data_IF_025120473543
#
_entry.id   IF_025120473543
#
_cell.length_a   1.000
_cell.length_b   1.000
_cell.length_c   1.000
_cell.angle_alpha   90.00
_cell.angle_beta   90.00
_cell.angle_gamma   90.00
#
_symmetry.space_group_name_H-M   'P 1'
#
loop_
_entity.id
_entity.type
_entity.pdbx_description
1 polymer ?
#
# COMPACT_ATOMS: atom_id res chain seq x y z
N UNK A 1 -7.89 6.35 -8.72
CA UNK A 1 -8.24 6.66 -9.99
C UNK A 1 -9.89 6.67 -10.14
N UNK A 2 -11.10 6.39 -9.65
CA UNK A 2 -12.23 6.05 -10.40
C UNK A 2 -12.40 7.92 -9.78
N UNK A 3 -12.12 8.30 -8.42
CA UNK A 3 -12.28 9.33 -7.72
C UNK A 3 -11.64 10.81 -8.75
N UNK A 4 -10.59 10.59 -9.79
CA UNK A 4 -11.05 11.65 -10.56
C UNK A 4 -11.80 11.69 -11.56
N UNK A 5 -12.31 10.73 -12.18
CA UNK A 5 -13.67 10.73 -12.84
C UNK A 5 -15.06 11.59 -12.68
N UNK A 6 -15.30 11.26 -11.15
CA UNK A 6 -16.28 12.21 -10.79
C UNK A 6 -16.52 13.84 -10.79
N UNK A 7 -15.00 14.08 -11.53
CA UNK A 7 -14.60 15.65 -11.82
C UNK A 7 -15.11 16.07 -12.83
N UNK A 8 -15.33 15.37 -13.81
CA UNK A 8 -15.44 15.12 -15.19
C UNK A 8 -17.26 15.97 -15.45
N UNK A 9 -17.68 15.28 -14.51
CA UNK A 9 -19.51 15.62 -15.24
C UNK A 9 -19.13 17.38 -14.03
N UNK A 10 -18.70 17.55 -13.19
CA UNK A 10 -18.50 18.43 -12.61
C UNK A 10 -17.65 19.72 -12.92
N UNK A 11 -16.91 19.45 -13.85
CA UNK A 11 -16.43 20.29 -15.17
C UNK A 11 -17.71 20.52 -16.29
N UNK A 12 -18.51 20.09 -16.69
CA UNK A 12 -19.78 19.97 -17.42
C UNK A 12 -21.00 20.71 -16.84
N UNK A 13 -21.04 20.59 -15.71
CA UNK A 13 -21.85 21.59 -15.16
C UNK A 13 -21.69 23.35 -14.18
N UNK A 14 -20.51 23.56 -14.53
CA UNK A 14 -19.80 24.66 -14.43
C UNK A 14 -19.53 25.43 -15.49
N UNK A 15 -20.99 26.35 -16.07
CA UNK A 15 -20.80 27.19 -16.91
C UNK A 15 -20.29 28.47 -16.95
N UNK A 16 -19.04 28.64 -18.04
CA UNK A 16 -18.41 29.52 -18.14
C UNK A 16 -16.80 29.63 -16.80
N UNK A 17 -15.46 29.24 -18.08
CA UNK A 17 -14.84 29.46 -17.65
C UNK A 17 -14.37 30.86 -17.88
N UNK A 18 -14.76 32.05 -18.36
CA UNK A 18 -14.79 33.79 -17.91
C UNK A 18 -14.56 34.36 -17.33
N UNK A 19 -15.38 33.94 -16.32
CA UNK A 19 -15.67 34.71 -14.99
C UNK A 19 -15.31 34.51 -13.68
N UNK A 20 -13.91 33.47 -13.95
CA UNK A 20 -12.87 33.20 -12.44
C UNK A 20 -12.44 34.38 -12.08
N UNK A 21 -13.14 35.10 -11.73
CA UNK A 21 -12.56 36.42 -10.56
C UNK A 21 -12.12 35.37 -9.24
N UNK A 22 -10.72 35.17 -9.58
CA UNK A 22 -10.27 34.22 -8.58
C UNK A 22 -11.01 33.74 -7.36
N UNK A 23 -11.63 32.43 -7.85
CA UNK A 23 -12.27 31.67 -6.34
C UNK A 23 -11.73 31.94 -5.36
N UNK A 24 -10.55 32.19 -4.95
CA UNK A 24 -9.50 32.26 -3.44
C UNK A 24 -10.39 33.68 -2.94
N UNK A 25 -10.67 34.78 -3.85
CA UNK A 25 -11.13 35.80 -3.12
C UNK A 25 -12.56 35.78 -2.90
N UNK A 26 -13.70 34.75 -3.38
CA UNK A 26 -15.00 34.80 -3.73
C UNK A 26 -15.35 34.08 -2.04
N UNK A 27 -14.49 32.59 -2.09
CA UNK A 27 -13.78 32.18 -0.67
C UNK A 27 -14.28 32.94 0.39
N UNK A 28 -12.96 33.76 0.36
CA UNK A 28 -12.47 34.36 1.66
C UNK A 28 -13.62 35.62 2.06
N UNK A 29 -14.80 36.10 1.15
CA UNK A 29 -15.40 37.07 0.99
C UNK A 29 -16.71 36.67 1.56
N UNK A 30 -16.75 34.60 1.73
CA UNK A 30 -18.02 34.69 2.07
C UNK A 30 -19.31 34.36 1.01
N UNK A 31 -18.92 34.83 -0.47
CA UNK A 31 -20.01 34.51 -1.26
C UNK A 31 -20.36 33.47 -2.12
N UNK A 32 -19.83 31.96 -1.77
CA UNK A 32 -19.87 30.87 -2.12
C UNK A 32 -21.19 30.29 -1.64
N UNK A 33 -21.85 29.21 -2.19
CA UNK A 33 -22.90 28.56 -1.29
C UNK A 33 -22.76 27.72 -0.44
N UNK A 34 -23.56 27.82 0.52
CA UNK A 34 -23.08 26.29 2.03
C UNK A 34 -22.58 25.67 1.27
N UNK A 35 -23.02 24.74 0.14
CA UNK A 35 -22.69 23.41 -0.41
C UNK A 35 -21.79 23.47 -0.64
N UNK A 36 -20.86 24.54 -1.22
CA UNK A 36 -18.89 24.67 -1.76
C UNK A 36 -17.80 24.58 0.11
N UNK A 37 -18.75 25.51 0.67
CA UNK A 37 -18.08 25.20 2.20
C UNK A 37 -18.05 24.24 2.64
N UNK A 38 -19.17 23.24 2.61
CA UNK A 38 -19.38 21.79 3.23
C UNK A 38 -18.56 20.78 2.48
N UNK A 39 -18.31 20.90 0.92
CA UNK A 39 -17.41 19.94 0.19
C UNK A 39 -16.07 20.20 0.32
N UNK A 40 -15.90 21.33 0.76
CA UNK A 40 -14.64 21.78 0.85
C UNK A 40 -14.24 21.38 2.79
N UNK A 41 -14.85 21.38 3.20
CA UNK A 41 -14.42 20.68 5.11
C UNK A 41 -14.57 19.34 4.88
N UNK A 42 -15.59 18.68 3.68
CA UNK A 42 -15.37 17.27 3.77
C UNK A 42 -14.52 16.64 3.47
N UNK A 43 -14.29 17.20 2.04
CA UNK A 43 -12.74 17.10 1.55
C UNK A 43 -11.30 17.10 2.82
N UNK A 44 -11.07 18.30 3.54
CA UNK A 44 -10.28 18.36 4.09
C UNK A 44 -10.57 17.44 5.15
N UNK A 45 -11.20 16.98 5.99
CA UNK A 45 -11.50 16.19 6.59
C UNK A 45 -11.02 15.00 6.38
N UNK A 46 -11.29 14.50 4.91
CA UNK A 46 -10.79 13.07 4.64
C UNK A 46 -9.52 13.21 3.99
N UNK A 47 -9.10 13.96 4.21
CA UNK A 47 -7.29 13.99 4.05
C UNK A 47 -6.89 14.01 5.27
N UNK A 48 -7.67 13.80 6.86
CA UNK A 48 -6.74 13.43 7.82
C UNK A 48 -7.54 12.35 8.32
N UNK A 49 -8.14 11.35 7.31
CA UNK A 49 -7.95 10.17 7.46
C UNK A 49 -6.82 9.20 8.22
N UNK A 50 -5.64 9.57 6.26
CA UNK A 50 -4.79 8.68 6.94
C UNK A 50 -3.42 8.77 8.63
N UNK A 51 -3.96 10.12 9.08
CA UNK A 51 -3.21 10.59 10.32
C UNK A 51 -4.18 9.46 11.44
N UNK A 52 -5.24 8.99 11.22
CA UNK A 52 -6.02 7.97 12.18
C UNK A 52 -5.77 6.48 12.12
N UNK A 53 -5.03 6.08 10.44
CA UNK A 53 -4.65 4.60 10.58
C UNK A 53 -3.54 3.99 10.66
N UNK A 54 -3.35 3.55 11.60
CA UNK A 54 -2.10 2.88 11.78
C UNK A 54 -1.18 2.18 10.81
N UNK A 55 0.22 2.69 10.71
CA UNK A 55 0.52 2.21 9.11
C UNK A 55 1.90 2.48 8.87
N UNK A 56 3.11 2.34 8.13
CA UNK A 56 3.61 3.03 7.04
C UNK A 56 3.15 3.29 6.17
N UNK A 57 1.94 4.16 5.64
CA UNK A 57 1.19 4.57 4.01
C UNK A 57 2.40 4.52 2.91
N UNK A 58 3.93 4.97 3.46
CA UNK A 58 4.76 4.86 2.32
C UNK A 58 5.16 3.74 2.12
N UNK A 59 5.68 2.74 2.90
CA UNK A 59 6.47 1.35 2.61
C UNK A 59 5.13 0.37 2.39
N UNK A 60 4.10 0.59 2.66
CA UNK A 60 2.70 -0.81 3.14
C UNK A 60 1.84 -0.03 2.35
N UNK A 61 1.23 -1.62 2.03
CA UNK A 61 -0.28 -1.22 1.15
C UNK A 61 -1.05 -0.81 2.61
N UNK A 62 -1.19 -0.48 3.91
CA UNK A 62 -1.82 -0.37 4.84
C UNK A 62 -2.18 1.40 5.11
N UNK A 63 -3.35 1.48 4.79
CA UNK A 63 -4.12 3.07 4.54
C UNK A 63 -3.82 4.17 3.60
N UNK A 64 -2.92 3.15 2.25
CA UNK A 64 -2.38 3.85 0.76
C UNK A 64 -3.33 4.22 0.37
N UNK A 65 -4.41 3.55 0.19
CA UNK A 65 -6.25 4.22 -0.68
C UNK A 65 -6.53 5.34 -0.26
N UNK A 66 -6.50 5.82 0.56
CA UNK A 66 -6.59 6.94 1.69
C UNK A 66 -5.81 8.10 1.59
N UNK A 67 -4.30 7.82 1.44
CA UNK A 67 -3.20 8.84 1.35
C UNK A 67 -3.07 9.20 0.10
N UNK A 68 -3.06 10.18 -0.16
CA UNK A 68 -3.20 11.13 -1.61
C UNK A 68 -2.03 11.70 -2.50
N UNK A 69 -0.67 10.92 -0.96
CA UNK A 69 0.63 11.38 -1.42
C UNK A 69 0.59 9.95 -1.96
N UNK A 70 0.86 10.19 -4.10
CA UNK A 70 1.52 9.75 -5.20
C UNK A 70 2.91 9.80 -5.04
N UNK A 71 3.54 10.80 -4.78
CA UNK A 71 5.03 10.83 -4.97
C UNK A 71 6.12 10.72 -3.55
N UNK A 72 5.43 9.75 -2.47
CA UNK A 72 6.26 9.00 -1.29
C UNK A 72 7.15 7.77 -1.81
N UNK A 73 8.72 8.27 -2.16
CA UNK A 73 9.70 7.30 -2.08
C UNK A 73 9.28 5.82 -2.99
N UNK A 74 10.56 6.28 -3.80
CA UNK A 74 11.16 4.65 -4.75
C UNK A 74 11.10 4.14 -3.35
N UNK A 75 10.99 2.57 -3.16
CA UNK A 75 11.43 1.75 -2.22
C UNK A 75 12.21 1.17 -2.95
N UNK A 76 13.24 0.44 -1.71
CA UNK A 76 14.28 -0.32 -2.71
C UNK A 76 13.71 -1.63 -1.16
N UNK A 77 14.25 -2.92 -1.87
CA UNK A 77 13.32 -4.35 -0.86
C UNK A 77 14.23 -4.84 -1.15
N UNK A 78 14.79 -6.00 -0.05
CA UNK A 78 15.55 -6.68 -0.78
C UNK A 78 15.19 -8.47 0.75
N UNK A 79 15.11 -9.56 -0.06
CA UNK A 79 14.97 -10.91 0.80
C UNK A 79 14.59 -11.93 -0.12
N UNK A 80 13.88 -13.16 0.33
CA UNK A 80 13.35 -13.76 -0.09
C UNK A 80 12.15 -14.49 0.74
N UNK A 81 11.51 -15.45 -0.73
CA UNK A 81 10.81 -16.57 0.18
C UNK A 81 11.29 -17.75 0.11
N UNK A 82 11.59 -18.30 1.46
CA UNK A 82 12.34 -19.34 1.62
C UNK A 82 11.83 -20.89 1.78
N UNK A 83 11.49 -21.56 0.63
CA UNK A 83 11.04 -23.37 1.11
C UNK A 83 12.14 -23.80 1.96
N UNK A 84 10.85 -24.55 2.68
CA UNK A 84 12.09 -26.06 3.91
C UNK A 84 11.36 -26.90 3.12
N UNK A 85 11.97 -28.01 3.33
CA UNK A 85 11.74 -29.29 2.99
C UNK A 85 12.34 -30.54 3.87
N UNK A 86 11.82 -31.38 3.73
CA UNK A 86 12.27 -33.07 5.03
C UNK A 86 13.47 -33.26 5.05
N UNK A 87 13.93 -33.62 3.69
CA UNK A 87 15.17 -33.53 3.41
C UNK A 87 16.23 -32.47 3.98
N UNK A 88 15.79 -31.39 4.27
CA UNK A 88 16.70 -30.64 4.67
C UNK A 88 17.01 -29.41 3.15
N UNK A 89 16.66 -29.59 1.98
CA UNK A 89 16.74 -28.51 1.10
C UNK A 89 15.54 -27.55 1.37
N UNK A 90 16.45 -26.68 0.99
CA UNK A 90 16.08 -25.50 0.76
C UNK A 90 15.62 -24.60 -1.09
N UNK A 91 14.91 -23.74 -0.76
CA UNK A 91 14.65 -23.31 -1.80
C UNK A 91 14.11 -21.83 -2.27
N UNK A 92 14.84 -21.11 -3.14
CA UNK A 92 15.05 -19.51 -2.13
C UNK A 92 14.14 -18.74 -3.61
N UNK A 93 12.88 -17.84 -3.25
CA UNK A 93 12.87 -16.67 -3.79
C UNK A 93 12.88 -15.72 -3.49
N UNK A 94 13.64 -15.06 -5.06
CA UNK A 94 14.39 -13.60 -4.29
C UNK A 94 13.32 -12.68 -4.46
N UNK A 95 12.68 -11.53 -3.47
CA UNK A 95 12.32 -10.67 -3.47
C UNK A 95 13.25 -9.40 -3.47
N UNK A 96 13.19 -8.09 -4.50
CA UNK A 96 11.39 -7.96 -5.10
C UNK A 96 11.33 -9.31 -6.49
N UNK A 97 9.96 -9.68 -6.81
CA UNK A 97 10.19 -10.27 -7.84
C UNK A 97 10.02 -9.95 -9.24
N UNK A 98 11.12 -10.46 -9.89
CA UNK A 98 11.05 -9.63 -11.42
C UNK A 98 10.37 -9.91 -12.06
N UNK A 99 9.36 -10.44 -12.10
CA UNK A 99 8.26 -10.15 -13.24
C UNK A 99 7.10 -9.06 -12.95
N UNK A 100 7.28 -8.60 -11.65
CA UNK A 100 5.93 -7.67 -11.60
C UNK A 100 6.39 -6.11 -11.76
N UNK A 101 5.44 -5.57 -12.43
CA UNK A 101 5.89 -4.64 -13.47
C UNK A 101 6.25 -3.00 -12.91
N UNK A 102 5.87 -2.78 -11.73
CA UNK A 102 5.99 -1.13 -10.99
C UNK A 102 6.95 -1.26 -9.79
N UNK A 103 8.07 -0.49 -9.77
CA UNK A 103 8.76 -0.48 -8.32
C UNK A 103 8.09 -0.31 -7.34
N UNK A 104 6.52 0.60 -7.17
CA UNK A 104 6.13 0.80 -6.10
C UNK A 104 5.14 -0.51 -5.55
N UNK A 105 4.73 -1.52 -6.60
CA UNK A 105 4.04 -2.21 -6.09
C UNK A 105 5.13 -3.51 -6.18
N UNK A 106 6.77 -4.10 -5.92
CA UNK A 106 6.98 -4.95 -6.20
C UNK A 106 7.69 -5.11 -4.65
N UNK A 107 7.88 -4.09 -3.84
CA UNK A 107 8.05 -4.00 -2.50
C UNK A 107 6.77 -4.37 -1.49
N UNK A 108 5.34 -4.14 -1.80
CA UNK A 108 4.61 -4.07 -1.27
C UNK A 108 4.15 -4.99 -0.27
N UNK A 109 3.94 -5.78 0.89
CA UNK A 109 3.93 -6.52 1.53
C UNK A 109 2.78 -7.50 0.93
N UNK A 110 1.51 -6.96 0.48
CA UNK A 110 0.54 -7.44 -0.37
C UNK A 110 1.01 -8.36 -1.51
N UNK A 111 2.17 -8.28 -1.99
CA UNK A 111 2.45 -9.06 -3.28
C UNK A 111 3.53 -10.30 -3.17
N UNK A 112 4.40 -10.44 -1.74
CA UNK A 112 4.96 -11.18 -1.32
C UNK A 112 3.93 -12.10 -0.09
N UNK A 113 3.19 -11.39 0.26
CA UNK A 113 1.88 -12.37 1.02
C UNK A 113 1.57 -13.24 -0.24
N UNK A 114 0.93 -12.18 -0.83
CA UNK A 114 -0.07 -13.32 -2.41
C UNK A 114 1.03 -14.02 -2.76
N UNK A 115 2.20 -14.34 -2.74
CA UNK A 115 2.77 -15.02 -3.70
C UNK A 115 3.33 -16.07 -2.51
N UNK A 116 3.75 -16.27 -1.61
CA UNK A 116 3.72 -16.94 -0.38
C UNK A 116 2.43 -17.64 -0.16
N UNK A 117 1.29 -16.98 -0.14
CA UNK A 117 -0.11 -18.04 0.08
C UNK A 117 0.13 -18.45 -1.13
N UNK A 118 0.40 -18.47 -2.46
CA UNK A 118 0.22 -19.20 -3.77
C UNK A 118 1.00 -20.52 -3.21
N UNK A 119 2.42 -20.12 -3.15
CA UNK A 119 2.56 -21.42 -2.86
C UNK A 119 2.55 -22.34 -1.82
N UNK A 120 2.02 -21.67 -0.97
CA UNK A 120 1.77 -22.54 0.29
C UNK A 120 0.52 -23.53 -0.75
N UNK A 121 -0.57 -23.03 -1.05
CA UNK A 121 -1.36 -24.25 -1.84
C UNK A 121 -0.91 -25.00 -3.28
N UNK A 122 0.29 -24.32 -3.52
CA UNK A 122 1.03 -25.22 -4.92
C UNK A 122 1.55 -26.14 -3.79
N UNK A 123 2.01 -26.55 -2.84
CA UNK A 123 2.83 -27.32 -2.11
C UNK A 123 2.19 -28.26 -1.35
N UNK A 124 0.89 -27.86 -1.28
CA UNK A 124 0.25 -28.34 -0.31
C UNK A 124 -0.20 -29.77 -0.02
N UNK A 125 0.08 -30.63 -1.22
CA UNK A 125 -0.15 -31.97 -1.46
C UNK A 125 1.33 -32.49 -1.63
N UNK A 126 2.60 -31.85 -1.51
CA UNK A 126 3.88 -32.54 -1.60
C UNK A 126 4.29 -32.91 -0.61
N UNK A 127 4.31 -34.14 -0.16
CA UNK A 127 5.07 -35.03 1.32
C UNK A 127 6.40 -34.33 1.66
N UNK A 128 6.84 -34.03 0.93
CA UNK A 128 8.16 -33.42 0.96
C UNK A 128 8.62 -32.51 1.24
N UNK A 129 7.00 -31.38 1.05
CA UNK A 129 7.24 -30.13 1.79
C UNK A 129 6.77 -30.32 3.00
N UNK A 130 7.73 -29.11 3.46
CA UNK A 130 7.45 -28.58 5.31
C UNK A 130 6.61 -27.46 5.52
N UNK A 131 7.40 -26.26 4.92
CA UNK A 131 6.73 -25.35 5.28
C UNK A 131 7.54 -23.87 4.48
N UNK A 132 7.39 -22.45 4.39
CA UNK A 132 7.99 -21.65 4.10
C UNK A 132 7.87 -20.39 4.87
N UNK A 133 9.54 -19.91 5.12
CA UNK A 133 9.68 -18.76 5.60
C UNK A 133 9.86 -17.29 4.87
N UNK A 134 9.11 -16.41 4.69
CA UNK A 134 8.62 -15.06 4.63
C UNK A 134 9.50 -14.02 4.91
N UNK A 135 10.97 -13.41 4.46
CA UNK A 135 11.45 -12.56 5.36
C UNK A 135 11.84 -11.70 4.08
N UNK A 136 11.79 -10.31 4.36
CA UNK A 136 12.56 -9.28 3.80
C UNK A 136 12.76 -7.67 4.38
N UNK A 137 13.32 -6.96 4.12
CA UNK A 137 13.97 -5.93 4.34
C UNK A 137 13.20 -4.70 3.94
N UNK A 138 13.30 -3.75 3.87
CA UNK A 138 12.82 -2.34 2.84
C UNK A 138 13.59 -1.18 3.55
N UNK A 139 13.81 -0.06 2.68
CA UNK A 139 13.72 1.13 2.97
C UNK A 139 13.75 2.15 1.33
N UNK A 140 13.51 3.55 2.34
CA UNK A 140 13.14 4.73 1.48
C UNK A 140 14.34 4.57 0.67
N UNK A 141 14.50 5.43 -0.49
CA UNK A 141 14.94 6.22 -1.33
C UNK A 141 16.34 7.01 -0.43
N UNK A 142 15.56 7.90 0.26
CA UNK A 142 16.55 8.85 0.82
C UNK A 142 17.36 7.86 2.24
N UNK A 143 16.97 6.93 2.59
CA UNK A 143 17.05 6.02 3.94
C UNK A 143 18.36 5.75 3.49
N UNK A 144 19.29 5.25 4.33
CA UNK A 144 20.84 4.88 4.24
C UNK A 144 20.96 3.16 4.83
N UNK A 145 20.11 2.80 6.19
CA UNK A 145 20.34 1.63 6.35
C UNK A 145 18.66 1.00 5.61
N UNK A 146 18.95 -0.53 5.25
CA UNK A 146 17.52 -1.12 5.12
C UNK A 146 16.89 -1.52 6.67
N UNK A 147 16.04 -1.76 6.83
CA UNK A 147 15.06 -2.01 7.47
C UNK A 147 14.61 -3.02 7.71
N UNK A 148 14.33 -4.04 8.80
CA UNK A 148 13.15 -5.45 8.76
C UNK A 148 11.85 -5.19 8.28
N UNK A 149 11.31 -5.60 7.38
CA UNK A 149 9.60 -4.88 7.34
C UNK A 149 8.98 -6.51 7.57
N UNK A 150 9.29 -7.71 6.94
CA UNK A 150 8.81 -9.31 7.20
C UNK A 150 9.87 -10.19 7.90
N UNK A 151 9.24 -10.60 8.72
CA UNK A 151 10.20 -12.04 9.36
C UNK A 151 9.02 -12.83 10.12
N UNK A 152 8.84 -13.92 9.08
CA UNK A 152 7.72 -14.73 9.26
C UNK A 152 8.20 -16.14 9.20
N UNK A 153 8.29 -16.91 10.32
CA UNK A 153 8.44 -18.55 10.09
C UNK A 153 7.27 -19.32 10.30
N UNK A 154 7.50 -20.33 9.30
CA UNK A 154 6.44 -21.62 9.45
C UNK A 154 5.26 -20.35 8.62
N UNK A 155 5.12 -19.55 7.49
CA UNK A 155 4.23 -18.97 7.02
C UNK A 155 3.50 -19.73 7.15
N UNK A 156 2.52 -21.05 6.21
CA UNK A 156 2.16 -21.79 5.60
C UNK A 156 0.68 -22.53 7.22
N UNK A 157 2.14 -22.26 8.15
CA UNK A 157 1.17 -22.92 9.32
C UNK A 157 0.78 -22.30 10.24
N UNK A 158 1.00 -20.54 10.10
CA UNK A 158 0.65 -19.55 11.01
C UNK A 158 -1.04 -18.91 10.78
N UNK A 159 -1.11 -19.19 9.51
CA UNK A 159 -3.14 -19.06 9.10
C UNK A 159 -2.96 -16.87 8.85
N UNK A 160 -2.05 -16.79 8.82
CA UNK A 160 -1.68 -15.05 8.25
C UNK A 160 -3.16 -14.88 7.26
N UNK A 161 -3.69 -13.76 7.88
CA UNK A 161 -4.31 -12.77 6.88
C UNK A 161 -4.02 -11.16 6.25
N UNK A 162 -4.35 -10.97 5.02
CA UNK A 162 -4.03 -9.64 4.83
C UNK A 162 -5.09 -8.74 4.92
N UNK A 163 -4.93 -7.67 5.60
CA UNK A 163 -6.29 -6.75 5.70
C UNK A 163 -5.52 -5.19 5.30
N UNK A 164 -6.55 -4.50 4.47
CA UNK A 164 -5.71 -3.40 3.95
C UNK A 164 -6.51 -1.98 4.87
N UNK A 165 -7.44 -2.81 5.95
CA UNK A 165 -8.02 -1.10 6.11
C UNK A 165 -7.49 -1.65 7.69
N UNK A 166 -6.37 -2.65 8.50
CA UNK A 166 -6.42 -2.93 9.70
C UNK A 166 -5.16 -3.47 9.84
N UNK A 167 -3.98 -3.00 10.81
CA UNK A 167 -2.80 -3.39 11.24
C UNK A 167 -3.06 -4.61 10.51
N UNK A 168 -1.55 -5.20 10.19
CA UNK A 168 -1.49 -6.80 9.92
C UNK A 168 0.17 -6.87 10.92
N UNK A 169 -0.27 -7.52 12.03
CA UNK A 169 0.75 -8.03 13.11
C UNK A 169 1.95 -8.38 12.59
N UNK A 170 2.19 -8.77 11.24
CA UNK A 170 3.12 -10.15 11.09
C UNK A 170 4.05 -8.44 10.13
N UNK A 171 3.62 -7.78 9.99
CA UNK A 171 4.08 -6.59 9.69
C UNK A 171 5.06 -5.77 10.31
N UNK A 172 6.43 -5.63 10.44
CA UNK A 172 7.18 -4.97 11.56
C UNK A 172 6.76 -3.60 11.38
N UNK A 173 6.54 -2.80 12.17
CA UNK A 173 5.85 -1.39 12.58
C UNK A 173 7.43 -0.51 12.55
N UNK A 174 8.22 0.33 12.06
CA UNK A 174 8.89 1.17 12.72
C UNK A 174 8.39 2.23 13.26
#
# INVERSE_FOLDING_TARGET
MFALLTIFPLTYFISDPSESKSLFTSLTQGKEPRVTYFFIAFFSFLQLIPIIMPGDEKVTGEGRLFSLHMFDAQVFCKGAIILKFKDGTKQEFPIPLKEIGTPRIKCDPIVSFSRAKQLCAQFRGDQAFLDLDLVYEARRAHEKTMKPLVDVKDFCGQNLSYDLFRPNDWIIKD
#
